data_IF_926122300932
#
_entry.id   IF_926122300932
#
_cell.length_a   1.000
_cell.length_b   1.000
_cell.length_c   1.000
_cell.angle_alpha   90.00
_cell.angle_beta   90.00
_cell.angle_gamma   90.00
#
_symmetry.space_group_name_H-M   'P 1'
#
loop_
_entity.id
_entity.type
_entity.pdbx_description
1 polymer ?
#
# COMPACT_ATOMS: atom_id res chain seq x y z
N UNK A 1 -44.64 37.15 20.58
CA UNK A 1 -44.25 35.88 19.74
C UNK A 1 -43.46 36.50 18.61
N UNK A 2 -42.10 36.12 18.88
CA UNK A 2 -41.10 36.53 18.24
C UNK A 2 -40.53 35.20 17.98
N UNK A 3 -40.64 34.99 16.39
CA UNK A 3 -39.89 33.38 15.98
C UNK A 3 -38.79 33.76 15.34
N UNK A 4 -37.57 33.36 15.78
CA UNK A 4 -35.84 33.65 15.17
C UNK A 4 -35.97 32.72 14.17
N UNK A 5 -35.21 32.93 12.99
CA UNK A 5 -35.49 31.62 11.74
C UNK A 5 -34.30 31.20 12.64
N UNK A 6 -33.94 29.72 12.02
CA UNK A 6 -33.47 28.40 12.31
C UNK A 6 -31.82 28.63 11.13
N UNK A 7 -30.59 29.34 11.15
CA UNK A 7 -29.34 29.31 10.53
C UNK A 7 -29.58 27.35 10.07
N UNK A 8 -29.62 27.30 8.68
CA UNK A 8 -29.42 25.66 8.15
C UNK A 8 -27.88 26.22 8.50
N UNK A 9 -27.12 24.79 8.46
CA UNK A 9 -25.73 24.84 8.27
C UNK A 9 -25.70 23.97 7.36
N UNK A 10 -25.01 24.74 6.35
CA UNK A 10 -24.34 24.11 4.96
C UNK A 10 -23.29 23.39 5.41
N UNK A 11 -23.73 21.88 5.15
CA UNK A 11 -22.82 20.95 4.97
C UNK A 11 -21.77 21.20 3.92
N UNK A 12 -20.81 21.62 3.92
CA UNK A 12 -19.59 22.17 3.09
C UNK A 12 -19.70 20.10 3.15
N UNK A 13 -20.26 19.89 1.77
CA UNK A 13 -19.23 18.50 1.28
C UNK A 13 -17.90 18.63 0.44
N UNK A 14 -17.01 18.66 1.73
CA UNK A 14 -15.77 17.91 1.42
C UNK A 14 -15.91 17.01 0.17
N UNK A 15 -15.66 17.47 -0.83
CA UNK A 15 -15.04 16.45 -1.91
C UNK A 15 -13.85 15.11 -1.34
N UNK A 16 -14.48 14.07 -1.07
CA UNK A 16 -13.77 13.36 -0.56
C UNK A 16 -13.53 12.26 -1.98
N UNK A 17 -12.53 12.33 -2.30
CA UNK A 17 -11.86 11.67 -3.30
C UNK A 17 -12.14 10.29 -2.82
N UNK A 18 -13.25 9.41 -3.48
CA UNK A 18 -14.23 8.61 -3.13
C UNK A 18 -13.74 7.53 -3.71
N UNK A 19 -12.62 6.67 -3.14
CA UNK A 19 -11.97 5.88 -3.55
C UNK A 19 -13.30 4.80 -4.27
N UNK A 20 -13.86 4.59 -3.58
CA UNK A 20 -15.18 3.46 -3.43
C UNK A 20 -15.61 2.76 -4.84
N UNK A 21 -14.89 3.75 -5.99
CA UNK A 21 -15.03 3.83 -7.06
C UNK A 21 -14.25 3.01 -7.93
N UNK A 22 -13.47 2.34 -7.26
CA UNK A 22 -12.56 1.28 -8.26
C UNK A 22 -13.49 0.15 -8.78
N UNK A 23 -13.75 0.28 -9.58
CA UNK A 23 -14.39 -0.87 -10.76
C UNK A 23 -13.75 -2.11 -10.34
N UNK A 24 -14.89 -3.39 -10.65
CA UNK A 24 -14.44 -4.84 -10.37
C UNK A 24 -12.82 -5.20 -10.84
N UNK A 25 -12.59 -6.08 -9.95
CA UNK A 25 -11.29 -6.69 -9.81
C UNK A 25 -10.49 -6.73 -11.54
N UNK A 26 -9.43 -5.95 -11.98
CA UNK A 26 -9.20 -6.37 -13.20
C UNK A 26 -9.06 -8.17 -13.46
N UNK A 27 -10.01 -8.28 -14.38
CA UNK A 27 -9.66 -9.50 -14.91
C UNK A 27 -8.53 -9.72 -16.33
N UNK A 28 -8.04 -8.20 -16.50
CA UNK A 28 -7.06 -8.37 -17.47
C UNK A 28 -5.83 -7.78 -17.33
N UNK A 29 -4.77 -8.81 -18.38
CA UNK A 29 -3.22 -8.56 -18.19
C UNK A 29 -3.39 -7.17 -18.41
N UNK A 30 -2.12 -6.49 -17.88
CA UNK A 30 -2.11 -4.89 -18.29
C UNK A 30 -1.28 -5.19 -19.88
N UNK A 31 -1.81 -4.40 -20.56
CA UNK A 31 -1.24 -4.45 -22.60
C UNK A 31 -0.78 -3.12 -22.73
N UNK A 32 0.34 -3.32 -23.73
CA UNK A 32 0.77 -2.39 -24.43
C UNK A 32 -0.76 -1.13 -25.13
N UNK A 33 -0.96 -0.04 -25.43
CA UNK A 33 -2.80 0.34 -26.33
C UNK A 33 -1.51 0.34 -27.59
N UNK A 34 -0.23 0.39 -27.95
CA UNK A 34 -0.38 0.59 -29.50
C UNK A 34 0.09 -0.87 -29.29
N UNK A 35 0.83 -1.61 -29.58
CA UNK A 35 1.34 -3.04 -29.84
C UNK A 35 0.73 -4.17 -29.38
N UNK A 36 -0.29 -4.07 -28.38
CA UNK A 36 -1.09 -5.07 -27.00
C UNK A 36 0.21 -6.27 -26.62
N UNK A 37 1.60 -5.88 -26.73
CA UNK A 37 2.40 -6.77 -25.51
C UNK A 37 2.16 -6.85 -23.92
N UNK A 38 2.39 -7.70 -23.40
CA UNK A 38 1.92 -7.56 -22.33
C UNK A 38 3.24 -6.49 -21.57
N UNK A 39 2.89 -5.47 -20.39
CA UNK A 39 3.85 -4.37 -19.94
C UNK A 39 3.42 -5.32 -18.36
N UNK A 40 4.54 -4.22 -17.79
CA UNK A 40 4.22 -4.06 -16.61
C UNK A 40 3.26 -3.16 -15.80
N UNK A 41 3.18 -3.25 -14.25
CA UNK A 41 2.19 -2.33 -13.71
C UNK A 41 2.62 -0.77 -13.76
N UNK A 42 4.18 -0.84 -13.90
CA UNK A 42 4.81 0.43 -13.44
C UNK A 42 5.53 0.81 -15.04
N UNK A 43 5.17 0.03 -16.18
CA UNK A 43 5.97 0.25 -17.40
C UNK A 43 5.56 1.85 -17.83
N UNK A 44 6.72 2.70 -18.12
CA UNK A 44 6.40 3.85 -18.76
C UNK A 44 7.00 4.20 -20.14
N UNK A 45 7.89 3.11 -20.76
CA UNK A 45 7.52 3.31 -22.41
C UNK A 45 7.23 1.49 -22.81
N UNK A 46 7.00 1.16 -23.65
CA UNK A 46 7.22 -0.04 -23.79
C UNK A 46 8.23 -0.68 -24.64
N UNK A 47 8.82 -1.43 -23.68
CA UNK A 47 10.49 -2.30 -24.69
C UNK A 47 9.72 -2.63 -25.79
N UNK A 48 8.76 -2.93 -26.58
CA UNK A 48 8.92 -3.65 -27.59
C UNK A 48 8.41 -2.51 -28.61
N UNK A 49 7.64 -1.61 -28.42
CA UNK A 49 7.59 -0.77 -29.66
C UNK A 49 7.61 0.68 -29.34
N UNK A 50 8.30 1.17 -27.93
CA UNK A 50 8.73 2.56 -27.72
C UNK A 50 7.68 3.42 -27.51
N UNK A 51 6.30 2.56 -27.23
CA UNK A 51 4.99 3.32 -27.20
C UNK A 51 5.30 4.16 -25.42
N UNK A 52 5.33 5.14 -25.55
CA UNK A 52 4.98 6.38 -24.23
C UNK A 52 3.98 6.06 -23.62
N UNK A 53 3.78 5.67 -22.51
CA UNK A 53 2.05 5.41 -21.93
C UNK A 53 2.21 5.75 -20.46
N UNK A 54 1.17 6.39 -19.80
CA UNK A 54 0.71 6.09 -18.42
C UNK A 54 -0.46 5.20 -18.48
N UNK A 55 -1.00 5.18 -17.14
CA UNK A 55 -1.75 4.70 -16.66
C UNK A 55 -2.97 4.99 -15.75
N UNK A 56 -4.49 4.90 -16.51
CA UNK A 56 -5.54 5.62 -15.58
C UNK A 56 -5.88 4.87 -14.63
N UNK A 57 -5.93 5.02 -13.50
CA UNK A 57 -5.97 4.68 -12.14
C UNK A 57 -7.18 4.08 -12.10
N UNK A 58 -8.16 4.88 -12.32
CA UNK A 58 -9.76 4.33 -12.06
C UNK A 58 -10.01 2.83 -12.71
N UNK A 59 -9.87 3.23 -13.86
CA UNK A 59 -9.73 2.30 -14.71
C UNK A 59 -9.28 1.42 -15.40
N UNK A 60 -7.82 1.10 -14.42
CA UNK A 60 -6.92 0.39 -14.78
C UNK A 60 -6.52 0.25 -16.14
N UNK A 61 -6.57 1.12 -17.14
CA UNK A 61 -6.22 1.62 -18.35
C UNK A 61 -4.88 2.19 -19.04
N UNK A 62 -3.91 1.70 -19.43
CA UNK A 62 -2.64 2.09 -20.59
C UNK A 62 -3.04 2.89 -21.46
N UNK A 63 -2.69 4.27 -21.72
CA UNK A 63 -2.69 4.81 -22.27
C UNK A 63 -1.54 5.27 -23.26
N UNK A 64 -1.84 5.71 -24.44
CA UNK A 64 -0.48 6.20 -25.18
C UNK A 64 -0.06 7.65 -24.62
N UNK A 65 0.79 7.78 -24.62
CA UNK A 65 1.19 9.57 -24.23
C UNK A 65 1.46 10.25 -25.69
N UNK A 66 1.29 11.52 -25.81
CA UNK A 66 2.52 12.27 -26.60
C UNK A 66 2.31 13.81 -25.89
N UNK A 67 3.80 13.66 -25.97
CA UNK A 67 4.16 15.27 -24.67
C UNK A 67 3.33 15.15 -23.42
N UNK A 68 3.83 13.73 -22.63
CA UNK A 68 3.51 13.56 -21.30
C UNK A 68 1.93 14.07 -21.57
N UNK A 69 0.98 13.82 -22.13
CA UNK A 69 -0.63 13.64 -22.19
C UNK A 69 -1.40 13.15 -23.27
N UNK A 70 -2.29 12.67 -22.75
CA UNK A 70 -3.36 11.90 -23.88
C UNK A 70 -5.20 12.58 -23.30
N UNK A 71 -5.72 12.67 -24.62
CA UNK A 71 -6.82 13.15 -24.72
C UNK A 71 -8.04 12.33 -25.11
N UNK A 72 -8.84 12.23 -24.56
CA UNK A 72 -10.62 11.22 -25.09
C UNK A 72 -11.25 11.60 -24.83
N UNK A 73 -12.17 10.60 -25.03
CA UNK A 73 -14.04 11.15 -24.69
C UNK A 73 -13.80 12.03 -23.10
N UNK A 74 -13.74 11.47 -22.17
CA UNK A 74 -13.43 12.02 -20.89
C UNK A 74 -12.83 13.28 -20.43
N UNK A 75 -11.89 14.05 -21.54
CA UNK A 75 -10.94 14.58 -21.48
C UNK A 75 -9.51 14.80 -21.56
N UNK A 76 -9.03 15.66 -21.23
CA UNK A 76 -7.03 15.75 -20.94
C UNK A 76 -7.03 15.11 -19.93
N UNK A 77 -5.76 14.31 -19.94
CA UNK A 77 -4.96 13.49 -18.88
C UNK A 77 -3.92 13.74 -19.11
N UNK A 78 -3.18 13.87 -18.33
CA UNK A 78 -1.72 14.05 -18.02
C UNK A 78 -0.88 13.09 -16.97
N UNK A 79 0.63 13.06 -17.64
CA UNK A 79 1.34 12.41 -16.79
C UNK A 79 1.46 13.16 -15.24
N UNK A 80 1.81 12.31 -14.37
CA UNK A 80 2.09 12.67 -13.37
C UNK A 80 3.09 13.71 -13.04
N UNK A 81 3.31 14.95 -12.55
CA UNK A 81 4.37 15.94 -12.17
C UNK A 81 6.12 15.11 -11.57
N UNK A 82 5.82 13.90 -11.18
CA UNK A 82 6.69 12.86 -10.56
C UNK A 82 7.17 11.69 -11.36
N UNK A 83 6.96 11.80 -12.55
CA UNK A 83 7.07 11.19 -13.49
C UNK A 83 8.65 10.58 -13.80
N UNK A 84 9.26 11.71 -13.66
CA UNK A 84 11.05 11.56 -13.47
C UNK A 84 11.54 10.68 -12.51
N UNK A 85 10.67 10.12 -11.44
CA UNK A 85 10.80 9.20 -10.17
C UNK A 85 10.55 7.88 -10.97
N UNK A 86 9.69 7.78 -12.21
CA UNK A 86 9.20 6.48 -12.20
C UNK A 86 7.56 6.41 -12.32
N UNK A 87 6.91 7.45 -11.85
CA UNK A 87 5.43 7.40 -11.88
C UNK A 87 5.24 7.46 -13.30
N UNK A 88 3.62 6.29 -13.14
CA UNK A 88 3.39 6.29 -14.75
C UNK A 88 2.07 7.10 -14.31
N UNK A 89 1.51 7.06 -13.20
CA UNK A 89 0.21 6.96 -12.96
C UNK A 89 -0.31 8.66 -13.91
N UNK A 90 -1.56 9.13 -14.35
CA UNK A 90 -1.77 9.93 -15.28
C UNK A 90 -2.96 10.79 -13.81
N UNK A 91 -3.36 12.19 -14.23
CA UNK A 91 -3.78 12.79 -13.43
C UNK A 91 -4.68 13.95 -14.35
N UNK A 92 -5.93 14.92 -13.93
CA UNK A 92 -6.57 15.43 -14.56
C UNK A 92 -5.72 17.29 -14.43
N UNK A 93 -6.24 17.82 -15.38
CA UNK A 93 -5.30 19.39 -14.69
C UNK A 93 -5.56 20.10 -14.08
N UNK A 94 -6.57 19.86 -13.50
CA UNK A 94 -7.13 19.99 -11.79
C UNK A 94 -6.29 19.55 -9.98
N UNK A 95 -5.51 18.60 -10.90
CA UNK A 95 -4.66 17.28 -9.82
C UNK A 95 -3.84 18.41 -9.19
N UNK A 96 -3.59 18.84 -7.58
CA UNK A 96 -2.87 19.55 -7.26
C UNK A 96 -1.56 19.41 -7.22
N UNK A 97 -0.74 20.29 -7.72
CA UNK A 97 0.75 20.27 -8.09
C UNK A 97 0.72 19.32 -9.34
N UNK A 98 0.05 18.98 -10.35
CA UNK A 98 -0.03 17.92 -11.23
C UNK A 98 0.45 16.46 -10.62
N UNK A 99 0.52 16.18 -8.75
CA UNK A 99 0.65 14.95 -8.74
C UNK A 99 -0.66 14.37 -8.44
N UNK A 100 -0.27 12.45 -8.87
CA UNK A 100 -1.43 11.81 -8.53
C UNK A 100 -2.00 11.34 -7.22
N UNK A 101 -2.60 10.53 -7.33
CA UNK A 101 -3.15 10.93 -5.13
C UNK A 101 -1.95 9.76 -4.84
N UNK A 102 -1.15 8.74 -5.41
CA UNK A 102 0.01 8.25 -4.62
C UNK A 102 0.83 9.26 -4.16
N UNK A 103 1.91 9.68 -5.41
CA UNK A 103 2.74 11.37 -4.99
C UNK A 103 2.19 11.74 -3.92
N UNK A 104 0.96 12.00 -4.04
CA UNK A 104 0.61 12.94 -3.01
C UNK A 104 0.74 12.87 -1.68
N UNK A 105 0.39 11.27 -1.68
CA UNK A 105 0.55 10.64 -0.29
C UNK A 105 1.59 10.94 0.65
N UNK A 106 2.88 11.00 -0.52
CA UNK A 106 4.80 11.01 0.08
C UNK A 106 4.71 12.75 0.66
N UNK A 107 4.90 12.54 2.02
CA UNK A 107 5.26 14.05 2.78
C UNK A 107 6.40 14.27 2.67
N UNK A 108 7.31 13.25 3.02
CA UNK A 108 8.67 14.01 2.98
C UNK A 108 9.52 12.37 2.33
N UNK A 109 10.28 13.41 1.41
CA UNK A 109 11.48 12.85 0.96
C UNK A 109 12.42 12.60 1.15
N UNK A 110 13.53 12.12 0.56
CA UNK A 110 14.95 12.21 0.90
C UNK A 110 15.77 13.90 0.18
N UNK A 111 16.76 14.40 0.69
CA UNK A 111 17.22 15.12 0.19
C UNK A 111 17.72 15.54 -1.57
N UNK A 112 17.90 16.26 -2.24
CA UNK A 112 18.54 16.09 -3.50
C UNK A 112 19.82 16.00 -3.75
N UNK A 113 20.85 16.13 -2.96
CA UNK A 113 21.97 15.15 -2.84
C UNK A 113 22.50 13.53 -2.54
N UNK A 114 21.10 13.22 -1.57
CA UNK A 114 21.34 11.40 -1.70
C UNK A 114 20.61 11.04 -2.50
N UNK A 115 21.66 10.83 -3.26
CA UNK A 115 22.06 9.55 -4.42
C UNK A 115 21.33 8.46 -4.53
N UNK A 116 22.01 7.94 -3.22
CA UNK A 116 21.56 6.38 -3.12
C UNK A 116 20.03 6.36 -2.72
N UNK A 117 19.74 7.11 -1.45
CA UNK A 117 18.31 7.34 -1.17
C UNK A 117 17.33 7.67 -2.35
N UNK A 118 17.54 8.27 -3.21
CA UNK A 118 16.92 8.67 -4.38
C UNK A 118 16.37 7.22 -5.18
N UNK A 119 17.91 6.75 -5.30
CA UNK A 119 17.90 5.52 -6.13
C UNK A 119 16.98 4.46 -5.48
N UNK A 120 16.83 4.46 -4.06
CA UNK A 120 16.13 3.91 -3.74
C UNK A 120 14.17 4.04 -3.49
N UNK A 121 14.49 5.20 -3.61
CA UNK A 121 13.00 5.97 -3.20
C UNK A 121 11.85 5.56 -4.77
N UNK A 122 12.55 5.83 -6.00
CA UNK A 122 11.57 4.75 -6.96
C UNK A 122 11.08 3.68 -6.66
N UNK A 123 12.10 2.85 -6.53
CA UNK A 123 11.59 1.59 -6.09
C UNK A 123 10.53 1.27 -4.90
N UNK A 124 10.84 2.27 -3.91
CA UNK A 124 9.46 2.13 -2.93
C UNK A 124 8.35 2.63 -2.97
N UNK A 125 8.32 3.63 -4.51
CA UNK A 125 7.08 4.54 -4.72
C UNK A 125 6.53 4.34 -5.51
N UNK A 126 7.28 2.48 -6.69
CA UNK A 126 7.06 1.27 -7.36
C UNK A 126 5.73 0.90 -6.48
N UNK A 127 6.31 0.27 -5.59
CA UNK A 127 6.05 -0.46 -4.47
C UNK A 127 4.43 -0.09 -3.80
N UNK A 128 4.33 0.84 -3.11
CA UNK A 128 3.68 1.88 -2.67
C UNK A 128 2.73 1.80 -3.76
N UNK A 129 2.88 2.30 -5.06
CA UNK A 129 1.64 2.27 -5.96
C UNK A 129 0.72 0.84 -6.44
N UNK A 130 1.90 -0.27 -6.29
CA UNK A 130 1.37 -1.86 -5.99
C UNK A 130 0.50 -1.56 -4.69
N UNK A 131 0.83 -1.26 -4.04
CA UNK A 131 -0.31 -1.44 -2.93
C UNK A 131 -1.53 -0.94 -2.67
N UNK A 132 -1.27 0.41 -3.10
CA UNK A 132 -2.39 1.37 -3.21
C UNK A 132 -3.54 0.46 -4.47
N UNK A 133 -2.88 0.08 -5.26
CA UNK A 133 -3.77 -0.63 -6.52
C UNK A 133 -4.41 -1.51 -5.69
N UNK A 134 -4.16 -2.57 -5.07
CA UNK A 134 -4.57 -3.37 -4.51
C UNK A 134 -5.40 -3.25 -3.56
N UNK A 135 -5.15 -2.21 -2.47
CA UNK A 135 -6.17 -1.37 -1.60
C UNK A 135 -7.39 -1.21 -2.10
N UNK A 136 -6.76 -0.78 -3.24
CA UNK A 136 -8.33 0.10 -4.13
C UNK A 136 -9.37 -1.03 -4.63
N UNK A 137 -8.67 -2.05 -5.24
CA UNK A 137 -9.09 -3.45 -5.32
C UNK A 137 -9.75 -4.59 -4.62
N UNK A 138 -9.42 -4.15 -2.98
CA UNK A 138 -10.60 -4.33 -1.69
C UNK A 138 -11.26 -3.83 -1.47
N UNK A 139 -11.57 -1.97 -2.24
CA UNK A 139 -12.56 -1.26 -1.67
C UNK A 139 -12.48 -0.53 -0.18
N UNK A 140 -11.05 -0.81 -0.15
CA UNK A 140 -10.44 -0.22 1.25
C UNK A 140 -10.48 1.62 1.21
N UNK A 141 -10.81 2.33 2.12
CA UNK A 141 -10.77 3.66 1.96
C UNK A 141 -9.46 4.09 2.10
N UNK A 142 -8.89 4.66 1.34
CA UNK A 142 -7.99 5.47 1.39
C UNK A 142 -8.23 7.14 2.14
N UNK A 143 -8.24 7.95 2.83
CA UNK A 143 -8.05 8.68 3.62
C UNK A 143 -6.59 9.72 3.96
N UNK A 144 -6.59 10.44 2.83
CA UNK A 144 -4.96 11.36 3.05
C UNK A 144 -4.90 12.21 4.13
N UNK A 145 -3.15 12.04 4.28
CA UNK A 145 -2.99 12.48 5.57
C UNK A 145 -3.71 14.24 5.59
N UNK A 146 -3.51 14.71 4.49
CA UNK A 146 -3.81 16.36 4.22
C UNK A 146 -5.27 16.52 4.54
N UNK A 147 -6.39 15.37 4.47
CA UNK A 147 -7.54 15.69 4.53
C UNK A 147 -7.61 15.54 5.94
N UNK A 148 -7.48 14.52 7.14
CA UNK A 148 -7.95 14.58 8.41
C UNK A 148 -6.48 14.09 8.94
N UNK A 149 -6.50 14.54 9.64
CA UNK A 149 -5.22 13.92 11.65
C UNK A 149 -5.66 12.30 11.52
N UNK A 150 -4.46 11.80 11.51
CA UNK A 150 -4.58 9.84 11.22
C UNK A 150 -4.59 9.54 9.74
N UNK A 151 -5.15 10.62 8.77
CA UNK A 151 -5.07 10.04 7.34
C UNK A 151 -3.61 8.99 6.79
N UNK A 152 -3.65 8.82 5.91
CA UNK A 152 -2.43 7.87 5.36
C UNK A 152 -1.20 8.65 4.82
N UNK A 153 -0.19 8.53 5.10
CA UNK A 153 0.80 9.51 4.27
C UNK A 153 2.03 8.53 4.68
N UNK A 154 3.06 8.73 4.09
CA UNK A 154 4.27 8.02 3.91
C UNK A 154 5.52 8.99 3.79
N UNK A 155 6.57 8.97 4.83
CA UNK A 155 7.82 9.85 4.96
C UNK A 155 8.63 8.80 4.34
N UNK A 156 9.70 8.72 3.61
CA UNK A 156 10.45 8.37 2.65
C UNK A 156 11.85 8.86 3.24
N UNK A 157 12.31 8.53 3.99
CA UNK A 157 13.62 9.45 4.80
C UNK A 157 14.71 8.71 4.31
N UNK A 158 15.82 9.38 4.53
CA UNK A 158 17.46 8.79 4.53
C UNK A 158 18.17 8.97 5.71
N UNK A 159 18.66 8.04 6.90
CA UNK A 159 19.46 8.36 8.21
C UNK A 159 20.69 9.20 7.36
N UNK A 160 20.91 8.92 6.27
CA UNK A 160 22.04 9.55 5.96
C UNK A 160 22.15 10.96 5.68
N UNK A 161 21.16 11.46 4.92
CA UNK A 161 21.20 12.98 5.09
C UNK A 161 20.45 13.31 6.15
N UNK A 162 19.84 12.98 6.88
CA UNK A 162 19.15 13.60 7.99
C UNK A 162 19.70 13.28 9.46
N UNK A 163 21.30 12.88 9.20
CA UNK A 163 22.02 12.57 10.53
C UNK A 163 21.75 12.02 11.97
N UNK A 164 20.18 11.23 11.82
CA UNK A 164 20.00 10.63 12.96
C UNK A 164 19.24 9.59 12.72
N UNK A 165 19.06 8.32 13.42
CA UNK A 165 18.57 7.60 13.50
C UNK A 165 17.20 7.38 13.05
N UNK A 166 16.49 6.93 12.01
CA UNK A 166 14.95 7.15 11.06
C UNK A 166 14.44 6.14 12.17
N UNK A 167 13.00 5.59 12.50
CA UNK A 167 11.82 5.13 13.32
C UNK A 167 11.41 4.88 12.69
N UNK A 168 11.60 3.65 11.65
CA UNK A 168 10.98 2.56 10.75
C UNK A 168 9.61 2.02 11.56
N UNK A 169 8.04 2.40 10.92
CA UNK A 169 7.05 1.78 11.04
C UNK A 169 5.75 2.74 11.14
N UNK A 170 4.59 2.40 11.65
CA UNK A 170 3.70 3.20 11.23
C UNK A 170 3.30 3.72 12.78
N UNK A 171 2.85 5.31 12.46
CA UNK A 171 2.60 6.20 13.84
C UNK A 171 1.44 7.22 13.28
N UNK A 172 0.10 7.47 14.09
CA UNK A 172 -1.03 8.39 13.85
C UNK A 172 -1.01 8.31 12.37
N UNK A 173 -1.23 7.05 11.17
CA UNK A 173 -1.78 7.27 9.84
C UNK A 173 -0.55 7.22 8.92
N UNK A 174 0.62 7.81 9.42
CA UNK A 174 2.10 8.03 8.63
C UNK A 174 3.23 6.59 9.16
N UNK A 175 3.27 6.11 7.71
CA UNK A 175 4.33 4.93 6.97
C UNK A 175 5.63 5.43 7.02
N UNK A 176 6.59 5.42 8.20
CA UNK A 176 8.03 5.82 7.83
C UNK A 176 8.62 4.85 7.14
N UNK A 177 9.34 4.97 6.21
CA UNK A 177 10.54 4.55 5.44
C UNK A 177 11.85 4.90 5.29
N UNK A 178 12.77 4.25 5.77
CA UNK A 178 14.44 4.31 5.89
C UNK A 178 15.40 4.05 4.83
N UNK A 179 15.28 4.82 3.83
CA UNK A 179 15.88 4.82 2.34
C UNK A 179 17.66 4.16 2.25
N UNK A 180 18.26 5.10 3.63
CA UNK A 180 19.57 5.19 3.33
C UNK A 180 19.83 3.35 3.68
N UNK A 181 19.17 3.21 5.13
CA UNK A 181 19.26 2.13 5.64
C UNK A 181 18.53 0.73 4.79
N UNK A 182 19.53 0.21 3.71
CA UNK A 182 19.65 -0.42 2.48
C UNK A 182 18.67 -1.79 3.43
N UNK A 183 17.46 -1.56 2.41
CA UNK A 183 16.61 -2.57 3.05
C UNK A 183 16.82 -4.07 2.41
N UNK A 184 18.03 -4.15 1.77
CA UNK A 184 18.41 -5.51 1.16
C UNK A 184 19.32 -5.73 2.23
N UNK A 185 20.65 -4.94 2.82
CA UNK A 185 21.77 -5.45 4.23
C UNK A 185 20.68 -5.73 5.21
N UNK A 186 19.72 -4.87 5.87
CA UNK A 186 19.27 -4.90 6.86
C UNK A 186 18.32 -6.19 7.03
N UNK A 187 17.30 -6.43 5.14
CA UNK A 187 16.98 -7.32 5.02
C UNK A 187 17.09 -8.77 5.31
N UNK A 188 18.48 -8.96 4.89
CA UNK A 188 19.31 -10.43 4.73
C UNK A 188 19.83 -10.73 6.17
N UNK A 189 20.38 -9.37 6.84
CA UNK A 189 20.68 -10.10 8.10
C UNK A 189 19.61 -10.11 9.22
N UNK A 190 18.00 -9.48 9.03
CA UNK A 190 17.00 -9.99 9.58
C UNK A 190 16.61 -11.62 8.64
N UNK A 191 16.70 -11.24 7.91
CA UNK A 191 15.93 -12.62 7.01
C UNK A 191 16.30 -14.03 7.33
N UNK A 192 17.85 -13.85 7.73
CA UNK A 192 19.04 -14.71 8.05
C UNK A 192 18.33 -14.81 9.45
N UNK A 193 18.31 -14.17 10.17
CA UNK A 193 18.11 -14.36 11.59
C UNK A 193 17.47 -15.16 12.02
N UNK A 194 15.95 -14.40 11.02
CA UNK A 194 14.65 -14.46 11.67
C UNK A 194 13.82 -15.98 10.62
N UNK A 195 14.60 -16.48 10.14
CA UNK A 195 13.81 -17.54 8.88
C UNK A 195 13.28 -17.11 8.16
N UNK A 196 12.57 -15.72 7.92
CA UNK A 196 11.46 -15.38 7.25
C UNK A 196 11.83 -15.31 5.25
N UNK A 197 11.63 -15.74 4.74
CA UNK A 197 12.17 -15.74 3.43
C UNK A 197 11.16 -14.48 2.50
N UNK A 198 10.44 -14.43 3.17
CA UNK A 198 9.57 -13.13 2.48
C UNK A 198 9.75 -12.02 3.00
N UNK A 199 10.77 -10.93 2.56
CA UNK A 199 10.88 -9.34 3.08
C UNK A 199 11.51 -8.77 1.73
N UNK A 200 10.24 -8.10 1.21
CA UNK A 200 10.24 -7.50 -0.70
C UNK A 200 9.90 -5.76 0.41
N UNK A 201 10.16 -5.04 -0.34
CA UNK A 201 9.49 -3.69 -0.02
C UNK A 201 8.33 -3.83 -0.01
N UNK A 202 7.67 -4.69 -0.84
CA UNK A 202 5.62 -4.16 -1.38
C UNK A 202 5.47 -5.07 -0.07
N UNK A 203 6.17 -6.26 0.48
CA UNK A 203 6.11 -7.27 1.62
C UNK A 203 5.76 -6.13 3.34
N UNK A 204 6.99 -5.12 3.27
CA UNK A 204 6.79 -4.31 4.69
C UNK A 204 6.14 -3.52 5.02
N UNK A 205 5.74 -2.87 3.28
CA UNK A 205 4.40 -1.71 3.24
C UNK A 205 3.22 -2.20 3.85
N UNK A 206 2.73 -3.53 3.02
CA UNK A 206 1.57 -4.28 3.91
C UNK A 206 1.51 -4.53 4.70
N UNK A 207 2.69 -4.54 5.49
CA UNK A 207 2.65 -5.07 7.11
C UNK A 207 1.98 -3.56 7.44
N UNK A 208 2.82 -2.21 7.70
CA UNK A 208 2.58 -0.84 7.94
C UNK A 208 1.82 -0.69 7.80
N UNK A 209 0.91 -0.71 6.83
CA UNK A 209 -0.90 -0.63 6.24
C UNK A 209 -1.30 -1.20 6.72
N UNK A 210 -1.04 -2.76 7.32
CA UNK A 210 -2.03 -3.01 8.21
C UNK A 210 -2.43 -2.53 9.88
N UNK A 211 -0.96 -1.98 10.22
CA UNK A 211 -1.77 -1.14 11.61
C UNK A 211 -2.00 0.06 11.32
N UNK A 212 -2.02 0.55 10.21
CA UNK A 212 -3.11 1.91 9.65
C UNK A 212 -4.89 1.22 9.80
N UNK A 213 -4.78 -0.21 8.78
CA UNK A 213 -6.36 -0.58 8.91
C UNK A 213 -6.89 -1.11 9.85
N UNK A 214 -5.59 -1.57 10.77
CA UNK A 214 -6.55 -1.81 11.93
C UNK A 214 -7.25 -0.67 13.30
N UNK A 215 -6.70 -0.02 12.62
CA UNK A 215 -7.83 1.58 13.64
C UNK A 215 -8.31 2.29 12.54
N UNK A 216 -8.18 2.05 11.23
CA UNK A 216 -9.50 2.18 10.26
C UNK A 216 -10.83 1.55 10.13
N UNK A 217 -10.37 -0.24 9.90
CA UNK A 217 -11.54 -1.35 10.37
C UNK A 217 -12.23 -1.26 11.28
N UNK A 218 -11.67 -1.05 12.64
CA UNK A 218 -12.16 -1.31 14.03
C UNK A 218 -12.63 0.14 14.37
N UNK A 219 -13.87 0.27 14.67
CA UNK A 219 -14.35 1.64 15.04
C UNK A 219 -15.08 1.68 16.52
N UNK A 220 -15.46 0.86 16.49
CA UNK A 220 -16.34 0.43 17.98
C UNK A 220 -16.28 -0.58 18.72
N UNK A 221 -16.49 -0.66 20.03
CA UNK A 221 -16.18 -1.78 20.85
C UNK A 221 -16.63 -3.17 20.50
N UNK A 222 -17.63 -3.45 19.99
CA UNK A 222 -18.23 -4.47 18.99
C UNK A 222 -17.31 -5.15 18.40
N UNK A 223 -16.59 -3.85 17.60
CA UNK A 223 -15.17 -4.70 16.58
C UNK A 223 -13.73 -5.06 17.00
N UNK A 224 -13.48 -3.97 18.00
CA UNK A 224 -12.98 -4.06 18.94
C UNK A 224 -12.45 -5.26 20.27
N UNK A 225 -13.63 -5.78 21.17
CA UNK A 225 -14.11 -7.42 21.80
C UNK A 225 -13.46 -8.03 20.22
N UNK A 226 -14.17 -8.22 18.99
CA UNK A 226 -13.81 -9.64 18.16
C UNK A 226 -12.78 -9.56 17.95
N UNK A 227 -12.10 -8.17 17.60
CA UNK A 227 -10.49 -8.23 17.14
C UNK A 227 -10.21 -8.88 18.31
N UNK A 228 -10.13 -8.60 19.85
CA UNK A 228 -9.51 -9.22 21.16
C UNK A 228 -9.47 -10.14 20.77
N UNK A 229 -10.74 -11.33 20.69
CA UNK A 229 -10.73 -12.45 20.65
C UNK A 229 -9.91 -13.51 19.43
N UNK A 230 -10.13 -12.73 18.74
CA UNK A 230 -9.02 -13.33 17.23
C UNK A 230 -7.57 -12.93 17.37
N UNK A 231 -6.79 -11.81 18.13
CA UNK A 231 -5.64 -11.58 18.49
C UNK A 231 -4.92 -11.64 19.55
N UNK A 232 -6.14 -11.24 20.39
CA UNK A 232 -5.43 -10.73 21.71
C UNK A 232 -5.32 -9.42 21.80
N UNK A 233 -5.10 -9.24 23.10
CA UNK A 233 -5.67 -7.69 23.80
C UNK A 233 -4.60 -6.82 23.45
N UNK A 234 -4.21 -6.13 22.24
CA UNK A 234 -3.87 -4.65 21.99
C UNK A 234 -3.22 -3.64 22.62
N UNK A 235 -4.03 -3.50 24.44
CA UNK A 235 -3.59 -2.54 25.05
C UNK A 235 -2.33 -3.19 25.66
N UNK A 236 -1.90 -4.43 26.00
CA UNK A 236 -0.76 -4.93 26.47
C UNK A 236 0.50 -4.24 26.15
N UNK A 237 1.24 -4.36 27.14
CA UNK A 237 2.47 -3.92 26.86
C UNK A 237 3.82 -3.95 25.61
N UNK A 238 3.58 -2.83 24.76
CA UNK A 238 4.06 -3.46 23.58
C UNK A 238 5.40 -3.66 23.82
N UNK A 239 6.06 -2.73 24.65
CA UNK A 239 7.85 -2.82 25.21
C UNK A 239 8.05 -3.59 25.80
N UNK A 240 7.35 -4.13 27.10
CA UNK A 240 7.50 -5.64 27.47
C UNK A 240 7.08 -7.11 26.60
N UNK A 241 6.39 -6.77 25.66
CA UNK A 241 6.62 -7.82 24.56
C UNK A 241 7.27 -7.66 23.71
N UNK A 242 8.43 -6.90 23.29
CA UNK A 242 8.98 -6.35 22.61
C UNK A 242 10.60 -7.11 23.06
N UNK A 243 10.74 -6.63 24.28
CA UNK A 243 11.28 -6.93 25.31
C UNK A 243 11.67 -8.93 25.50
N UNK A 244 10.59 -9.20 26.05
CA UNK A 244 10.05 -10.71 26.05
C UNK A 244 10.55 -11.45 24.28
N UNK A 245 9.95 -11.14 23.33
CA UNK A 245 10.45 -11.84 22.30
C UNK A 245 12.25 -11.93 21.98
N UNK A 246 13.03 -10.70 22.23
CA UNK A 246 13.75 -10.27 22.08
C UNK A 246 14.92 -11.33 22.61
N UNK A 247 14.39 -11.30 24.02
CA UNK A 247 15.08 -12.63 24.91
C UNK A 247 14.64 -14.20 25.03
N UNK A 248 13.68 -14.33 24.96
CA UNK A 248 13.03 -15.99 24.95
C UNK A 248 12.67 -16.38 23.46
N UNK A 249 12.52 -15.63 22.64
CA UNK A 249 11.71 -15.83 20.82
C UNK A 249 10.84 -16.14 20.61
N UNK A 250 9.51 -16.90 19.77
CA UNK A 250 8.48 -17.13 19.66
C UNK A 250 8.37 -18.19 20.52
N UNK A 251 6.50 -19.13 20.88
CA UNK A 251 6.80 -20.04 21.62
C UNK A 251 6.74 -21.31 20.49
N UNK A 252 7.18 -22.70 21.05
CA UNK A 252 7.87 -23.82 19.83
C UNK A 252 6.74 -24.16 19.06
N UNK A 253 5.50 -24.12 19.78
CA UNK A 253 4.29 -24.22 18.31
C UNK A 253 3.75 -23.22 17.99
N UNK A 254 4.38 -22.13 17.63
CA UNK A 254 3.58 -21.13 16.99
C UNK A 254 2.96 -21.13 16.27
N UNK A 255 3.35 -22.30 15.20
CA UNK A 255 2.60 -22.06 13.68
C UNK A 255 1.65 -22.87 13.96
N UNK A 256 1.01 -23.62 15.08
CA UNK A 256 -0.28 -23.64 15.27
C UNK A 256 -1.60 -23.01 15.48
N UNK A 257 -0.78 -21.69 15.71
CA UNK A 257 -1.85 -20.32 16.04
C UNK A 257 -1.30 -18.60 15.57
N UNK A 258 -0.64 -18.72 14.85
CA UNK A 258 0.12 -17.54 14.08
C UNK A 258 0.76 -18.03 13.31
N UNK A 259 0.15 -17.09 11.89
CA UNK A 259 0.75 -16.83 10.51
C UNK A 259 2.79 -16.63 10.02
N UNK A 260 3.15 -16.26 11.71
CA UNK A 260 4.32 -15.65 11.57
C UNK A 260 4.86 -15.86 13.02
N UNK A 261 5.88 -16.12 12.85
CA UNK A 261 7.14 -15.89 14.34
C UNK A 261 7.42 -14.15 14.74
N UNK A 262 7.11 -13.72 13.96
CA UNK A 262 7.09 -12.10 14.77
C UNK A 262 5.62 -11.98 15.14
N UNK A 263 4.16 -12.12 14.58
CA UNK A 263 2.84 -12.23 14.89
C UNK A 263 2.60 -12.81 16.62
N UNK A 264 3.71 -13.64 16.57
CA UNK A 264 3.87 -13.88 18.27
C UNK A 264 4.13 -12.76 19.56
N UNK A 265 4.53 -12.15 18.81
CA UNK A 265 5.37 -10.78 19.50
C UNK A 265 4.66 -9.65 20.11
N UNK A 266 2.89 -9.30 19.58
CA UNK A 266 1.86 -8.46 19.79
C UNK A 266 1.27 -8.64 19.27
N UNK A 267 -0.31 -8.61 20.22
CA UNK A 267 -1.16 -8.29 19.35
C UNK A 267 -1.73 -7.26 18.25
N UNK A 268 -0.74 -6.41 18.20
CA UNK A 268 -0.68 -5.45 16.95
C UNK A 268 -0.22 -5.83 16.01
N UNK A 269 1.11 -6.70 16.58
CA UNK A 269 1.65 -7.20 15.38
C UNK A 269 1.15 -8.35 14.52
N UNK A 270 0.18 -8.95 15.28
CA UNK A 270 -0.63 -10.28 15.06
C UNK A 270 -1.64 -9.75 13.97
N UNK A 271 -2.20 -8.92 14.10
CA UNK A 271 -3.23 -7.79 13.25
C UNK A 271 -2.19 -7.81 12.17
N UNK A 272 -1.20 -7.25 11.89
CA UNK A 272 -0.77 -6.45 10.65
C UNK A 272 0.08 -7.14 10.00
N UNK A 273 0.66 -8.90 10.44
CA UNK A 273 1.39 -9.87 9.68
C UNK A 273 0.27 -10.60 9.21
N UNK A 274 -0.79 -10.76 9.45
CA UNK A 274 -1.99 -11.22 8.88
C UNK A 274 -2.55 -10.26 8.20
N UNK A 275 -3.01 -9.13 8.32
CA UNK A 275 -3.31 -8.66 7.00
C UNK A 275 -2.38 -8.61 5.75
N UNK A 276 -0.84 -8.51 6.12
CA UNK A 276 -0.01 -8.46 5.16
C UNK A 276 -0.31 -10.13 4.60
N UNK A 277 -0.30 -11.08 4.76
CA UNK A 277 -0.47 -12.29 4.53
C UNK A 277 -1.78 -12.30 3.34
N UNK A 278 -2.97 -11.56 4.00
CA UNK A 278 -4.31 -11.65 3.15
C UNK A 278 -3.76 -10.52 1.48
N UNK A 279 -2.95 -10.01 1.87
CA UNK A 279 -2.89 -9.13 0.55
C UNK A 279 -1.54 -9.69 -0.70
N UNK A 280 -0.93 -10.73 0.12
CA UNK A 280 0.20 -11.58 -0.36
C UNK A 280 -0.60 -12.61 -1.21
N UNK A 281 -1.60 -13.36 -0.22
CA UNK A 281 -2.75 -13.95 -0.94
C UNK A 281 -3.60 -13.90 -2.05
N UNK A 282 -3.99 -12.69 -1.76
CA UNK A 282 -5.13 -12.31 -3.06
C UNK A 282 -4.21 -11.69 -3.79
N UNK A 283 -3.11 -11.01 -3.78
CA UNK A 283 -2.41 -10.47 -5.19
C UNK A 283 -1.72 -11.91 -5.80
N UNK A 284 -1.59 -12.85 -4.97
CA UNK A 284 -0.77 -13.92 -5.58
C UNK A 284 -2.11 -14.72 -6.62
N UNK A 285 -3.23 -14.81 -6.39
CA UNK A 285 -4.20 -15.22 -6.81
C UNK A 285 -4.57 -14.58 -7.69
N UNK A 286 -5.02 -12.86 -8.11
CA UNK A 286 -5.22 -12.08 -8.73
C UNK A 286 -4.25 -12.05 -9.84
N UNK A 287 -2.82 -12.21 -9.73
CA UNK A 287 -1.46 -12.57 -10.64
C UNK A 287 -2.33 -13.90 -11.88
N UNK A 288 -1.85 -14.86 -10.83
CA UNK A 288 -2.31 -16.02 -11.62
C UNK A 288 -3.80 -16.36 -12.25
N UNK A 289 -4.74 -15.39 -12.05
CA UNK A 289 -5.85 -15.40 -12.96
C UNK A 289 -5.60 -14.66 -13.82
N UNK A 290 -5.06 -13.30 -13.38
CA UNK A 290 -5.07 -12.42 -14.95
C UNK A 290 -3.99 -12.89 -15.78
N UNK A 291 -3.09 -13.73 -15.79
CA UNK A 291 -2.28 -14.68 -16.67
C UNK A 291 -3.18 -15.81 -17.26
N UNK A 292 -4.03 -16.32 -15.94
CA UNK A 292 -4.92 -17.42 -17.18
C UNK A 292 -4.68 -18.61 -16.39
N UNK A 293 -3.66 -18.85 -14.84
CA UNK A 293 -3.81 -20.22 -14.58
C UNK A 293 -5.11 -20.54 -13.80
N UNK A 294 -5.70 -22.10 -13.84
CA UNK A 294 -6.08 -21.92 -13.37
C UNK A 294 -6.06 -23.36 -13.13
N UNK A 295 -6.69 -24.14 -11.73
CA UNK A 295 -6.73 -25.15 -11.50
C UNK A 295 -7.29 -26.07 -11.32
N UNK A 296 -7.53 -27.37 -11.58
CA UNK A 296 -8.32 -28.08 -11.83
C UNK A 296 -8.56 -28.92 -10.64
N UNK A 297 -10.10 -28.52 -10.74
CA UNK A 297 -11.11 -28.85 -9.27
C UNK A 297 -11.05 -30.47 -9.26
N UNK A 298 -11.12 -31.12 -9.70
CA UNK A 298 -10.37 -32.69 -9.63
C UNK A 298 -9.27 -32.99 -9.36
N UNK A 299 -8.50 -31.92 -9.65
CA UNK A 299 -6.96 -32.32 -8.59
C UNK A 299 -7.05 -31.66 -7.35
N UNK A 300 -7.83 -30.75 -6.64
CA UNK A 300 -7.72 -30.06 -5.54
C UNK A 300 -8.20 -31.63 -4.63
N UNK A 301 -7.43 -31.50 -3.00
CA UNK A 301 -7.78 -32.11 -2.49
C UNK A 301 -8.22 -31.48 -0.92
N UNK A 302 -8.12 -30.27 -1.12
CA UNK A 302 -9.37 -29.21 -0.71
C UNK A 302 -11.15 -29.58 -0.91
N UNK A 303 -11.85 -29.59 0.16
CA UNK A 303 -12.90 -30.11 0.48
C UNK A 303 -13.58 -28.74 0.27
N UNK A 304 -14.81 -27.79 0.22
CA UNK A 304 -15.55 -27.08 0.13
C UNK A 304 -15.98 -26.57 1.21
N UNK A 305 -15.40 -27.18 2.39
CA UNK A 305 -16.07 -27.52 4.04
C UNK A 305 -15.14 -26.52 4.32
N UNK A 306 -14.19 -25.39 4.13
CA UNK A 306 -13.13 -25.13 4.89
C UNK A 306 -12.71 -23.62 5.11
N UNK A 307 -14.06 -23.10 4.14
CA UNK A 307 -13.74 -21.36 4.26
C UNK A 307 -14.68 -21.27 4.22
#
# INVERSE_FOLDING_TARGET
>A
SHRRPRARAGANRVSSCDVSRYGDPVSSTPRCPSCRRFVYLDTLVCPECGTEMGMQVIDRVFVALRDGRTTGEDGTWFACSEREWGCNWLVRDDAPAGRCISCRLTRTRPEQDDTIALEKLAKVEEAKRRLLLQIGDLGLPIVPWYTTPGGLGFDLLSSRSDGRKVIIGHANGIITIDLAESLDDVREAVRVKLGEPYRTILGHLRHEIGHYYQNVLIQDDETWARCRDLFGDERASYQEALTRHYAVGAPQSWQDSFISEYATMHPWEDFAETFAHYLHIVGTLQTAAAIGIRLDAGASTLRDTDV
#
